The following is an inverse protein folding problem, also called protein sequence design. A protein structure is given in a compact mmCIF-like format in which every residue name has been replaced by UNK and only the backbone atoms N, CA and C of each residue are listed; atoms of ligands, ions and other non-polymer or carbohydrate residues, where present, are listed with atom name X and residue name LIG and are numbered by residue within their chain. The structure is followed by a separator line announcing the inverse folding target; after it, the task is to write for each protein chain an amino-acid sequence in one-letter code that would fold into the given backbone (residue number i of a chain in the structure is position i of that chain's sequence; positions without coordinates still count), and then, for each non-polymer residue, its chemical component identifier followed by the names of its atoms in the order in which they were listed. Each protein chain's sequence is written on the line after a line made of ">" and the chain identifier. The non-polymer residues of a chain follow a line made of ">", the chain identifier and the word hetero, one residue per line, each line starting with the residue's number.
data_IF_279322628742
#
_entry.id   IF_279322628742
#
_cell.length_a   1.000
_cell.length_b   1.000
_cell.length_c   1.000
_cell.angle_alpha   90.00
_cell.angle_beta   90.00
_cell.angle_gamma   90.00
#
_symmetry.space_group_name_H-M   'P 1'
#
loop_
_entity.id
_entity.type
_entity.pdbx_description
1 polymer ?
#
# COMPACT_ATOMS: atom_id res chain seq x y z
N UNK A 1 3.18 1.80 14.09
CA UNK A 1 2.35 0.62 14.49
C UNK A 1 2.54 0.64 16.65
N UNK A 2 3.66 1.44 17.07
CA UNK A 2 3.39 1.89 18.45
C UNK A 2 2.07 2.41 19.15
N UNK A 3 1.58 3.50 18.26
CA UNK A 3 0.74 4.59 18.61
C UNK A 3 -0.95 3.39 18.60
N UNK A 4 -0.94 2.57 18.21
CA UNK A 4 -1.62 1.03 17.79
C UNK A 4 -2.75 0.54 18.92
N UNK A 5 -1.02 0.70 19.85
CA UNK A 5 -1.35 0.07 21.45
C UNK A 5 -2.62 1.02 22.17
N UNK A 6 -2.26 2.05 22.34
CA UNK A 6 -3.51 2.77 22.75
C UNK A 6 -4.46 2.58 22.35
N UNK A 7 -5.16 2.41 21.06
CA UNK A 7 -6.33 1.78 20.63
C UNK A 7 -6.70 0.06 20.57
N UNK A 8 -6.04 -0.59 20.33
CA UNK A 8 -6.32 -1.98 20.39
C UNK A 8 -5.32 -2.68 21.46
N UNK A 9 -4.52 -2.19 21.90
CA UNK A 9 -4.09 -3.05 23.71
C UNK A 9 -2.45 -3.53 23.24
N UNK A 10 -1.63 -3.46 23.76
CA UNK A 10 -0.58 -3.81 23.97
C UNK A 10 -0.52 -5.37 22.78
N UNK A 11 -0.86 -6.38 23.31
CA UNK A 11 -1.44 -7.83 22.46
C UNK A 11 -1.77 -7.88 20.80
N UNK A 12 -3.03 -7.95 21.24
CA UNK A 12 -3.66 -7.51 20.07
C UNK A 12 -3.18 -6.65 18.88
N UNK A 13 -2.55 -5.35 19.00
CA UNK A 13 -1.43 -4.72 18.10
C UNK A 13 -0.37 -5.34 17.75
N UNK A 14 -0.15 -5.99 18.02
CA UNK A 14 1.19 -7.24 17.32
C UNK A 14 0.63 -7.92 16.29
N UNK A 15 -0.73 -8.15 16.08
CA UNK A 15 -1.16 -9.25 14.96
C UNK A 15 -1.30 -8.00 13.71
N UNK A 16 -1.73 -6.87 13.41
CA UNK A 16 -1.90 -5.73 12.47
C UNK A 16 -0.05 -5.27 12.56
N UNK A 17 0.80 -5.74 13.79
CA UNK A 17 2.20 -5.18 13.38
C UNK A 17 2.85 -5.92 12.51
N UNK A 18 2.45 -7.44 12.87
CA UNK A 18 3.16 -8.61 11.53
C UNK A 18 2.54 -8.46 10.50
N UNK A 19 0.84 -7.71 10.28
CA UNK A 19 0.54 -7.65 8.67
C UNK A 19 0.76 -6.82 8.20
N UNK A 20 1.46 -5.75 9.03
CA UNK A 20 2.07 -4.62 8.54
C UNK A 20 3.51 -4.70 7.95
N UNK A 21 4.06 -5.45 8.38
CA UNK A 21 5.73 -5.69 7.83
C UNK A 21 5.53 -6.79 6.45
N UNK A 22 4.44 -7.91 6.57
CA UNK A 22 3.79 -8.51 5.28
C UNK A 22 3.51 -7.53 4.39
N UNK A 23 2.41 -6.51 4.42
CA UNK A 23 2.21 -5.46 3.64
C UNK A 23 3.60 -4.46 2.76
N UNK A 24 3.94 -3.86 3.46
CA UNK A 24 5.58 -2.98 3.50
C UNK A 24 6.57 -4.31 2.57
N UNK A 25 6.70 -5.18 3.13
CA UNK A 25 7.74 -6.62 2.33
C UNK A 25 6.98 -6.72 0.99
N UNK A 26 5.36 -6.74 1.10
CA UNK A 26 4.69 -6.94 -0.20
C UNK A 26 4.95 -5.87 -1.08
N UNK A 27 4.90 -4.51 -1.04
CA UNK A 27 4.96 -3.48 -1.70
C UNK A 27 6.22 -3.01 -2.20
N UNK A 28 7.22 -3.58 -1.02
CA UNK A 28 8.45 -3.47 -1.82
C UNK A 28 9.44 -4.42 -3.09
N UNK A 29 8.36 -5.90 -3.03
CA UNK A 29 8.75 -6.60 -3.95
C UNK A 29 8.07 -6.20 -5.25
N UNK A 30 6.63 -5.80 -5.10
CA UNK A 30 6.32 -5.22 -6.56
C UNK A 30 6.90 -4.16 -6.86
N UNK A 31 7.73 -3.27 -6.00
CA UNK A 31 8.13 -1.68 -6.72
C UNK A 31 9.36 -2.83 -7.10
N UNK A 32 10.12 -3.39 -6.81
CA UNK A 32 11.26 -4.05 -6.74
C UNK A 32 11.00 -4.63 -8.40
N UNK A 33 10.22 -5.61 -8.76
CA UNK A 33 9.42 -5.99 -10.58
C UNK A 33 9.58 -4.74 -11.19
N UNK A 34 8.59 -3.73 -11.00
CA UNK A 34 8.16 -2.95 -11.62
C UNK A 34 9.63 -1.72 -12.03
N UNK A 35 10.13 -1.86 -11.30
CA UNK A 35 11.54 -1.13 -11.52
C UNK A 35 12.40 -2.16 -12.27
N UNK A 36 12.24 -3.14 -11.90
CA UNK A 36 13.11 -3.97 -12.79
C UNK A 36 12.77 -4.15 -14.17
N UNK A 37 11.33 -4.05 -14.48
CA UNK A 37 11.23 -4.21 -15.61
C UNK A 37 11.03 -2.63 -16.60
N UNK A 38 10.87 -1.83 -15.68
CA UNK A 38 11.31 -0.63 -16.31
C UNK A 38 12.84 -0.45 -16.98
N UNK A 39 13.84 -0.61 -15.97
CA UNK A 39 15.23 -0.20 -16.16
C UNK A 39 15.34 -1.59 -17.16
N UNK A 40 14.54 -2.66 -17.34
CA UNK A 40 15.53 -4.07 -18.56
C UNK A 40 14.56 -2.82 -19.70
N UNK A 41 13.14 -2.44 -19.46
CA UNK A 41 12.54 -1.56 -21.35
C UNK A 41 12.94 -0.35 -21.66
N UNK A 42 13.82 0.60 -20.46
CA UNK A 42 14.61 1.32 -21.13
C UNK A 42 16.01 1.29 -21.75
N UNK A 43 16.44 0.00 -21.22
CA UNK A 43 17.68 -0.54 -22.26
C UNK A 43 17.31 -1.65 -23.14
N UNK A 44 16.03 -1.12 -24.21
CA UNK A 44 15.68 -2.35 -24.92
C UNK A 44 15.88 -3.79 -24.66
N UNK A 45 15.69 -4.15 -23.75
CA UNK A 45 15.95 -5.17 -23.20
C UNK A 45 17.01 -5.34 -22.90
N UNK A 46 18.38 -5.09 -23.26
CA UNK A 46 19.80 -5.36 -23.53
C UNK A 46 20.15 -5.63 -21.56
N UNK A 47 19.31 -4.67 -20.71
CA UNK A 47 19.49 -5.45 -19.23
C UNK A 47 18.06 -6.16 -18.94
N UNK A 48 18.57 -7.31 -18.05
CA UNK A 48 17.30 -8.66 -17.92
C UNK A 48 16.63 -7.68 -16.75
N UNK A 49 15.06 -7.97 -16.49
CA UNK A 49 14.71 -7.90 -15.41
C UNK A 49 15.31 -8.39 -14.35
N UNK A 50 15.81 -9.74 -14.38
CA UNK A 50 15.94 -9.86 -12.80
C UNK A 50 17.29 -9.30 -12.41
N UNK A 51 18.40 -8.52 -13.96
CA UNK A 51 19.61 -7.50 -12.90
C UNK A 51 18.82 -6.56 -12.33
N UNK A 52 17.59 -6.17 -13.48
CA UNK A 52 17.24 -4.83 -12.90
C UNK A 52 16.89 -4.88 -11.62
N UNK A 53 16.27 -5.91 -11.36
CA UNK A 53 15.55 -6.07 -9.87
C UNK A 53 16.58 -6.05 -8.94
N UNK A 54 17.82 -6.79 -9.10
CA UNK A 54 19.28 -6.54 -7.78
C UNK A 54 19.23 -5.35 -7.63
N UNK A 55 19.60 -4.63 -9.08
CA UNK A 55 20.17 -3.13 -8.72
C UNK A 55 19.08 -2.18 -7.93
N UNK A 56 17.90 -2.86 -8.16
CA UNK A 56 16.42 -1.70 -7.90
C UNK A 56 16.69 -2.15 -6.01
N UNK A 57 16.67 -3.20 -5.70
CA UNK A 57 17.02 -3.85 -4.26
C UNK A 57 18.52 -3.68 -3.73
N UNK A 58 19.88 -3.31 -4.20
CA UNK A 58 20.82 -2.91 -3.85
C UNK A 58 20.68 -1.36 -3.72
N UNK A 59 20.41 -0.56 -4.57
CA UNK A 59 20.18 1.17 -3.85
C UNK A 59 19.44 1.15 -2.78
N UNK A 60 17.72 -0.03 -2.68
CA UNK A 60 17.13 0.39 -1.87
C UNK A 60 17.86 -0.11 -0.20
N UNK A 61 18.70 -1.24 -0.40
CA UNK A 61 19.62 -1.67 0.61
C UNK A 61 20.15 -0.87 1.27
N UNK A 62 21.36 0.29 0.24
CA UNK A 62 21.96 1.71 0.39
C UNK A 62 21.46 2.42 1.28
N UNK A 63 20.58 2.94 0.66
CA UNK A 63 19.80 3.82 1.39
C UNK A 63 19.72 3.82 2.53
N UNK A 64 18.35 2.59 2.34
CA UNK A 64 17.94 2.26 4.24
C UNK A 64 18.94 2.01 4.81
N UNK A 65 19.79 1.84 4.82
CA UNK A 65 21.05 1.55 6.27
C UNK A 65 21.18 2.92 6.38
N UNK A 66 21.50 4.09 5.70
CA UNK A 66 22.01 5.39 6.34
C UNK A 66 20.73 6.46 7.05
N UNK A 67 19.59 5.75 7.22
CA UNK A 67 18.27 5.95 7.23
C UNK A 67 17.21 7.16 7.25
N UNK A 68 16.57 7.56 7.70
CA UNK A 68 15.73 8.59 7.32
C UNK A 68 16.05 10.19 6.76
N UNK A 69 17.10 10.35 7.78
CA UNK A 69 17.47 11.18 7.41
C UNK A 69 17.78 12.14 6.37
N UNK A 70 19.52 11.51 5.40
CA UNK A 70 19.13 11.64 4.48
C UNK A 70 18.34 11.30 3.27
N UNK A 71 16.93 10.36 3.46
CA UNK A 71 16.28 10.22 2.86
C UNK A 71 15.08 11.38 2.63
N UNK A 72 14.93 12.02 4.06
CA UNK A 72 14.05 12.99 3.88
C UNK A 72 14.28 14.03 3.39
N UNK A 73 15.92 14.77 3.14
CA UNK A 73 16.35 15.69 2.95
C UNK A 73 16.01 15.63 0.99
N UNK A 74 16.24 13.93 0.53
CA UNK A 74 16.15 13.79 -0.69
C UNK A 74 14.44 14.14 -0.96
N UNK A 75 13.85 12.98 -0.43
CA UNK A 75 12.03 13.48 -0.64
C UNK A 75 11.52 14.43 -0.79
N UNK A 76 12.11 15.87 -0.27
CA UNK A 76 11.60 17.01 -0.30
C UNK A 76 11.54 17.75 -1.78
N UNK A 77 12.72 17.19 -2.37
CA UNK A 77 12.61 17.77 -4.20
C UNK A 77 12.31 16.86 -5.07
N UNK A 78 12.43 15.48 -4.94
CA UNK A 78 12.15 14.27 -5.81
C UNK A 78 11.09 14.07 -6.30
N UNK A 79 9.87 14.51 -5.48
CA UNK A 79 8.55 14.56 -6.30
C UNK A 79 8.55 15.58 -7.48
N UNK A 80 9.05 16.52 -7.48
CA UNK A 80 9.02 17.68 -8.58
C UNK A 80 9.48 16.87 -10.01
N UNK A 81 10.82 16.18 -9.95
CA UNK A 81 11.08 15.25 -11.17
C UNK A 81 10.50 14.28 -11.28
N UNK A 82 9.82 13.42 -10.47
CA UNK A 82 8.45 12.50 -10.59
C UNK A 82 7.35 12.70 -10.96
N UNK A 83 6.59 14.40 -10.66
CA UNK A 83 5.31 14.91 -11.17
C UNK A 83 5.58 15.28 -12.47
N UNK A 84 6.79 16.19 -12.83
CA UNK A 84 7.38 16.84 -14.50
C UNK A 84 7.00 15.48 -15.46
N UNK A 85 7.83 14.75 -15.00
CA UNK A 85 7.76 13.49 -15.60
C UNK A 85 6.09 12.47 -15.90
N UNK A 86 5.63 12.48 -15.08
CA UNK A 86 4.37 11.82 -14.94
C UNK A 86 3.21 13.24 -16.17
N UNK A 87 3.42 14.27 -16.11
CA UNK A 87 2.85 15.47 -16.92
C UNK A 87 3.53 15.10 -18.87
N UNK A 88 4.86 14.61 -18.37
CA UNK A 88 5.09 14.53 -19.74
C UNK A 88 4.70 13.35 -20.35
N UNK A 89 4.58 12.39 -19.53
CA UNK A 89 4.11 10.91 -20.26
C UNK A 89 2.08 11.41 -20.46
N UNK A 90 1.49 12.03 -19.66
CA UNK A 90 0.35 12.21 -19.37
C UNK A 90 0.12 13.06 -21.04
N UNK A 91 1.20 13.93 -21.14
CA UNK A 91 0.96 14.59 -22.81
C UNK A 91 1.73 13.76 -23.84
N UNK A 92 2.76 12.76 -23.99
CA UNK A 92 2.98 11.57 -24.64
C UNK A 92 1.94 10.85 -24.92
N UNK A 93 1.61 10.36 -23.74
CA UNK A 93 0.84 9.27 -23.91
C UNK A 93 -1.03 9.49 -24.44
N UNK A 94 -1.58 10.55 -24.00
CA UNK A 94 -2.66 11.31 -23.72
C UNK A 94 -3.46 10.96 -25.13
N UNK A 95 -2.98 11.12 -26.21
CA UNK A 95 -3.49 11.15 -27.56
C UNK A 95 -3.50 9.58 -28.03
N UNK A 96 -3.28 8.55 -27.54
CA UNK A 96 -3.15 7.18 -27.51
C UNK A 96 -4.15 6.70 -26.80
N UNK A 97 -4.83 7.33 -25.84
CA UNK A 97 -5.94 7.01 -24.85
C UNK A 97 -7.13 6.85 -25.66
N UNK A 98 -7.82 5.48 -25.32
CA UNK A 98 -9.08 5.26 -25.77
C UNK A 98 -10.01 5.79 -25.27
N UNK A 99 -10.74 7.09 -25.16
CA UNK A 99 -11.81 7.11 -24.29
C UNK A 99 -13.35 6.42 -25.01
N UNK A 100 -13.47 5.89 -25.80
CA UNK A 100 -14.51 5.51 -25.91
C UNK A 100 -14.53 3.73 -25.74
N UNK A 101 -13.86 3.04 -25.38
CA UNK A 101 -13.55 1.72 -25.07
C UNK A 101 -14.74 1.17 -23.92
N UNK A 102 -15.73 0.47 -24.55
CA UNK A 102 -16.83 0.29 -23.75
C UNK A 102 -16.84 -1.22 -22.83
N UNK A 103 -17.59 -0.69 -21.61
CA UNK A 103 -17.55 -2.03 -20.85
C UNK A 103 -18.41 -3.40 -21.63
N UNK A 104 -17.77 -4.41 -21.36
CA UNK A 104 -18.23 -5.79 -22.36
C UNK A 104 -18.94 -6.48 -21.52
N UNK A 105 -20.23 -7.19 -21.33
CA UNK A 105 -20.26 -8.50 -20.25
C UNK A 105 -21.94 -7.68 -20.14
N UNK A 106 -22.74 -8.33 -19.48
CA UNK A 106 -23.79 -8.16 -18.86
C UNK A 106 -23.83 -6.53 -17.48
N UNK A 107 -25.44 -6.45 -17.63
CA UNK A 107 -25.13 -4.91 -16.76
C UNK A 107 -24.54 -5.67 -15.43
N UNK A 108 -24.73 -6.24 -15.18
CA UNK A 108 -24.29 -6.78 -13.46
C UNK A 108 -22.99 -7.18 -13.44
N UNK A 109 -22.33 -8.19 -14.66
CA UNK A 109 -21.10 -8.06 -14.33
C UNK A 109 -19.98 -6.59 -14.63
N UNK A 110 -20.40 -6.14 -15.53
CA UNK A 110 -19.74 -4.35 -15.52
C UNK A 110 -20.33 -3.43 -13.76
N UNK A 111 -21.09 -3.67 -13.49
CA UNK A 111 -21.59 -2.99 -12.30
C UNK A 111 -20.22 -4.08 -11.09
N UNK A 112 -20.48 -5.15 -10.85
CA UNK A 112 -19.58 -6.08 -10.36
C UNK A 112 -17.59 -5.39 -10.52
N UNK A 113 -17.71 -5.92 -11.77
CA UNK A 113 -16.41 -4.89 -11.93
C UNK A 113 -15.99 -3.64 -11.50
N UNK A 114 -16.79 -3.05 -11.79
CA UNK A 114 -16.39 -1.58 -11.12
C UNK A 114 -16.31 -1.52 -9.98
N UNK A 115 -16.94 -1.99 -8.88
CA UNK A 115 -17.30 -1.93 -7.49
C UNK A 115 -15.72 -2.74 -7.56
N UNK A 116 -15.67 -3.36 -7.53
CA UNK A 116 -14.53 -4.30 -7.51
C UNK A 116 -13.25 -3.32 -7.60
N UNK A 117 -13.06 -3.01 -8.92
CA UNK A 117 -11.44 -1.58 -9.04
C UNK A 117 -12.27 -0.53 -8.18
N UNK A 118 -13.28 0.00 -8.06
CA UNK A 118 -13.77 1.02 -6.73
C UNK A 118 -13.07 0.61 -5.71
N UNK A 119 -12.92 -0.92 -4.77
CA UNK A 119 -12.27 -1.16 -3.82
C UNK A 119 -10.83 -1.17 -3.86
N UNK A 120 -10.43 -1.43 -5.08
CA UNK A 120 -8.84 -1.67 -5.55
C UNK A 120 -8.45 -0.29 -5.25
N UNK A 121 -9.17 0.59 -6.15
CA UNK A 121 -8.75 1.98 -5.83
C UNK A 121 -8.52 2.74 -4.21
N UNK A 122 -9.26 2.02 -3.48
CA UNK A 122 -9.53 2.49 -1.63
C UNK A 122 -8.32 1.75 -1.09
N UNK A 123 -8.16 0.23 -1.33
CA UNK A 123 -6.71 -0.47 -0.50
C UNK A 123 -5.48 0.17 -0.38
N UNK A 124 -5.23 1.01 -1.75
CA UNK A 124 -3.27 1.64 -1.86
C UNK A 124 -3.92 2.64 -0.96
N UNK A 125 -4.45 3.79 -0.90
CA UNK A 125 -4.62 5.13 0.08
C UNK A 125 -4.56 5.00 1.23
N UNK A 126 -5.39 3.60 1.56
CA UNK A 126 -6.25 3.03 2.83
C UNK A 126 -4.71 2.46 3.41
N UNK A 127 -3.88 1.86 2.79
CA UNK A 127 -2.36 1.29 3.51
C UNK A 127 -1.54 2.14 4.05
N UNK A 128 -1.33 3.70 3.87
CA UNK A 128 -1.36 4.64 4.43
C UNK A 128 -1.58 4.84 5.56
N UNK A 129 -2.72 4.28 6.22
CA UNK A 129 -2.87 4.47 7.77
C UNK A 129 -1.91 3.96 8.46
N UNK A 130 -1.64 2.60 8.32
CA UNK A 130 -0.84 1.70 9.04
C UNK A 130 0.37 2.08 8.59
N UNK A 131 1.06 3.12 7.66
CA UNK A 131 2.65 3.80 8.05
C UNK A 131 2.39 5.34 8.72
N UNK A 132 1.38 5.96 8.20
CA UNK A 132 1.41 6.78 8.59
C UNK A 132 1.99 7.77 10.35
N UNK A 133 1.98 7.08 10.79
CA UNK A 133 2.60 7.96 12.35
C UNK A 133 4.14 7.64 12.39
N UNK A 134 4.57 6.76 11.04
CA UNK A 134 6.44 6.99 10.99
C UNK A 134 6.80 8.11 10.27
N UNK A 135 6.04 8.74 9.49
CA UNK A 135 6.35 9.91 8.81
C UNK A 135 5.82 11.23 10.03
N UNK A 136 4.40 10.83 10.72
CA UNK A 136 4.02 12.27 11.23
C UNK A 136 4.87 12.37 12.74
N UNK A 137 5.48 11.68 13.09
CA UNK A 137 6.47 11.97 14.22
C UNK A 137 7.73 12.95 13.98
N UNK A 138 7.89 13.23 12.56
CA UNK A 138 8.81 14.26 11.98
C UNK A 138 7.71 15.89 11.96
N UNK A 139 6.72 16.06 12.03
CA UNK A 139 5.89 17.02 12.33
C UNK A 139 6.30 17.80 13.46
N UNK A 140 6.68 18.98 13.55
CA UNK A 140 6.38 20.19 14.97
C UNK A 140 5.70 19.64 15.83
N UNK A 141 5.49 19.51 16.85
CA UNK A 141 4.57 19.18 17.98
C UNK A 141 2.98 20.37 17.64
N UNK A 142 3.94 21.72 17.52
CA UNK A 142 2.83 22.46 17.71
C UNK A 142 1.82 22.62 16.37
N UNK A 143 1.91 21.88 15.04
CA UNK A 143 1.65 21.58 13.83
C UNK A 143 -0.38 21.63 14.18
N UNK A 144 -1.19 21.80 13.75
CA UNK A 144 -2.61 22.26 13.49
C UNK A 144 -2.75 20.81 12.88
N UNK A 145 -3.83 20.17 13.87
CA UNK A 145 -4.17 18.83 13.28
C UNK A 145 -5.16 18.81 11.67
N UNK A 146 -6.00 20.03 11.67
CA UNK A 146 -6.90 20.53 10.36
C UNK A 146 -5.72 20.49 9.73
N UNK A 147 -4.63 21.45 9.37
CA UNK A 147 -3.32 21.57 8.82
C UNK A 147 -2.70 20.10 8.43
N UNK A 148 -2.46 19.47 9.38
CA UNK A 148 -2.27 17.95 8.82
C UNK A 148 -2.85 17.18 8.24
N UNK A 149 -4.35 16.96 8.34
CA UNK A 149 -5.27 16.38 7.92
C UNK A 149 -5.39 16.89 6.40
N UNK A 150 -5.36 18.32 6.40
CA UNK A 150 -6.02 18.58 4.67
C UNK A 150 -4.75 18.51 3.81
N UNK A 151 -3.38 18.71 4.60
CA UNK A 151 -2.03 18.21 3.60
C UNK A 151 -2.56 16.82 2.99
N UNK A 152 -2.27 15.96 4.11
CA UNK A 152 -2.58 14.79 3.91
C UNK A 152 -3.66 14.34 3.00
N UNK A 153 -4.57 15.17 2.89
CA UNK A 153 -6.12 14.43 2.20
C UNK A 153 -5.62 15.06 0.42
N UNK A 154 -5.09 15.80 0.81
CA UNK A 154 -5.02 16.72 -0.61
C UNK A 154 -4.07 16.13 -1.43
N UNK A 155 -2.75 15.88 -0.85
CA UNK A 155 -1.91 15.02 -1.15
C UNK A 155 -1.91 13.78 -1.86
N UNK A 156 -2.25 12.88 -0.87
CA UNK A 156 -2.98 11.62 -1.31
C UNK A 156 -4.05 11.74 -2.53
N UNK A 157 -5.29 12.19 -2.55
CA UNK A 157 -5.93 12.34 -3.35
C UNK A 157 -5.21 12.88 -4.53
N UNK A 158 -4.89 14.03 -4.87
CA UNK A 158 -3.99 14.35 -6.11
C UNK A 158 -2.89 13.35 -6.57
N UNK A 159 -2.41 12.79 -5.71
CA UNK A 159 -1.11 12.09 -6.16
C UNK A 159 -2.01 10.47 -7.10
N UNK A 160 -2.85 9.89 -6.13
CA UNK A 160 -3.90 8.77 -6.28
C UNK A 160 -4.81 8.73 -7.49
N UNK A 161 -5.33 10.36 -7.55
CA UNK A 161 -6.09 10.58 -8.81
C UNK A 161 -5.02 10.80 -9.94
N UNK A 162 -4.14 11.13 -10.34
CA UNK A 162 -3.50 11.79 -11.44
C UNK A 162 -3.15 9.80 -11.74
N UNK A 163 -2.06 9.63 -11.03
CA UNK A 163 -1.35 7.96 -11.76
C UNK A 163 -2.48 7.14 -11.87
N UNK A 164 -3.47 6.99 -11.07
CA UNK A 164 -4.83 6.12 -11.50
C UNK A 164 -5.33 6.32 -12.83
N UNK A 165 -5.65 7.81 -13.08
CA UNK A 165 -5.77 8.54 -14.33
C UNK A 165 -5.06 7.63 -15.73
N UNK A 166 -3.75 7.91 -15.36
CA UNK A 166 -2.52 7.74 -16.23
C UNK A 166 -2.86 6.19 -16.43
N UNK A 167 -2.86 5.56 -15.52
CA UNK A 167 -2.82 3.93 -15.39
C UNK A 167 -3.90 3.34 -16.35
N UNK A 168 -5.43 3.79 -16.41
CA UNK A 168 -6.38 4.01 -16.75
C UNK A 168 -6.67 4.26 -18.33
N UNK A 169 -5.66 5.37 -18.61
CA UNK A 169 -5.45 5.82 -19.79
C UNK A 169 -4.61 4.97 -20.77
N UNK A 170 -3.12 4.63 -20.14
CA UNK A 170 -2.46 2.89 -20.49
C UNK A 170 -3.59 2.06 -21.21
N UNK A 171 -4.09 1.44 -20.05
CA UNK A 171 -4.74 0.52 -20.14
C UNK A 171 -5.62 0.36 -21.55
N UNK A 172 -6.33 1.21 -21.75
CA UNK A 172 -7.54 1.71 -22.67
C UNK A 172 -6.99 1.65 -24.15
N UNK A 173 -5.52 2.38 -24.06
CA UNK A 173 -4.68 2.59 -25.32
C UNK A 173 -4.07 0.92 -25.72
N UNK A 174 -3.57 0.02 -25.18
CA UNK A 174 -3.52 -1.45 -25.12
C UNK A 174 -4.06 -1.74 -26.57
N UNK A 175 -5.52 -1.93 -26.59
CA UNK A 175 -6.14 -2.99 -28.04
C UNK A 175 -6.30 -1.64 -28.93
N UNK A 176 -5.66 -0.46 -28.98
CA UNK A 176 -5.72 0.06 -30.05
C UNK A 176 -4.25 0.84 -30.58
N UNK A 177 -3.66 0.36 -30.01
CA UNK A 177 -1.89 0.42 -30.16
C UNK A 177 -1.15 -0.83 -29.74
N UNK A 178 -0.64 -1.28 -31.22
CA UNK A 178 0.04 -2.57 -31.45
C UNK A 178 1.45 -2.70 -30.51
N UNK A 179 1.83 -1.57 -30.97
CA UNK A 179 3.39 -1.13 -30.00
C UNK A 179 3.59 -0.94 -28.50
N UNK A 180 1.97 -0.82 -27.81
CA UNK A 180 2.00 -0.47 -26.80
C UNK A 180 1.26 -2.55 -26.02
N UNK A 181 0.25 -3.14 -27.01
CA UNK A 181 0.21 -4.32 -26.72
C UNK A 181 1.75 -4.89 -27.08
N UNK A 182 2.33 -4.99 -27.24
CA UNK A 182 3.71 -5.51 -27.68
C UNK A 182 4.58 -5.33 -26.48
N UNK A 183 4.15 -4.09 -26.06
CA UNK A 183 5.06 -3.47 -24.64
C UNK A 183 4.63 -4.08 -23.71
N UNK A 184 3.05 -4.38 -23.40
CA UNK A 184 2.65 -4.80 -22.55
C UNK A 184 2.64 -6.11 -21.92
N UNK A 185 2.87 -7.16 -23.53
CA UNK A 185 3.28 -8.45 -23.63
C UNK A 185 4.58 -8.88 -22.90
N UNK A 186 5.21 -7.97 -23.03
CA UNK A 186 6.78 -7.46 -22.33
C UNK A 186 6.68 -7.94 -20.52
N UNK A 187 6.02 -6.67 -20.43
CA UNK A 187 5.59 -6.27 -18.99
C UNK A 187 5.13 -4.91 -18.25
N UNK A 188 4.24 -4.59 -17.53
CA UNK A 188 3.81 -3.71 -17.18
C UNK A 188 4.61 -2.17 -17.27
N UNK A 189 5.97 -2.52 -16.35
CA UNK A 189 6.97 -1.54 -16.66
C UNK A 189 7.30 -1.28 -18.54
N UNK A 190 6.93 -2.03 -19.11
CA UNK A 190 7.75 -2.02 -20.51
C UNK A 190 6.34 -0.81 -21.19
N UNK A 191 5.24 -1.40 -20.84
CA UNK A 191 3.85 -0.39 -21.12
C UNK A 191 4.33 1.36 -20.88
N UNK A 192 4.87 1.50 -19.15
CA UNK A 192 4.75 2.70 -18.94
C UNK A 192 6.16 3.65 -19.83
N UNK A 193 6.97 2.58 -20.65
CA UNK A 193 8.05 3.21 -20.96
C UNK A 193 7.73 3.71 -22.37
N UNK A 194 7.00 2.68 -22.79
CA UNK A 194 6.45 2.67 -24.29
C UNK A 194 5.44 3.80 -24.37
N UNK A 195 4.82 4.49 -23.18
CA UNK A 195 4.09 5.91 -23.61
C UNK A 195 5.25 7.11 -23.40
N UNK A 196 6.69 6.96 -23.71
CA UNK A 196 7.13 7.94 -23.70
C UNK A 196 8.13 7.84 -24.97
N UNK A 197 7.83 7.05 -25.68
CA UNK A 197 8.76 6.28 -27.16
C UNK A 197 8.69 7.47 -27.76
N UNK A 198 7.89 8.55 -27.67
CA UNK A 198 7.89 9.97 -29.23
C UNK A 198 8.71 10.75 -28.95
N UNK A 199 9.54 10.77 -27.41
CA UNK A 199 10.47 11.59 -27.14
C UNK A 199 11.60 10.95 -27.31
N UNK A 200 12.21 9.48 -27.57
CA UNK A 200 13.28 8.65 -28.05
C UNK A 200 14.29 8.58 -26.79
N UNK A 201 15.47 9.36 -27.15
CA UNK A 201 16.54 9.35 -26.18
C UNK A 201 16.02 10.43 -24.64
N UNK A 202 15.08 11.09 -24.60
CA UNK A 202 14.69 11.93 -23.46
C UNK A 202 13.12 10.98 -22.89
N UNK A 203 12.71 10.33 -23.73
CA UNK A 203 11.79 9.16 -22.98
C UNK A 203 12.41 8.18 -22.31
N UNK A 204 13.60 7.72 -22.71
CA UNK A 204 14.24 7.05 -21.56
C UNK A 204 14.82 7.76 -20.51
N UNK A 205 15.23 8.84 -20.69
CA UNK A 205 15.57 9.41 -19.17
C UNK A 205 14.00 9.40 -18.58
N UNK A 206 13.10 9.72 -18.92
CA UNK A 206 11.87 10.06 -18.27
C UNK A 206 11.81 9.24 -17.95
N UNK A 207 12.22 7.58 -18.10
CA UNK A 207 11.67 6.34 -17.86
C UNK A 207 12.72 5.88 -16.97
N UNK A 208 13.84 6.32 -16.67
CA UNK A 208 15.14 6.07 -15.81
C UNK A 208 14.31 6.85 -14.34
N UNK A 209 13.44 8.62 -14.79
CA UNK A 209 13.26 8.93 -13.42
C UNK A 209 11.91 8.22 -13.02
N UNK A 210 11.08 7.41 -13.83
CA UNK A 210 9.73 7.10 -13.04
C UNK A 210 10.65 5.68 -12.11
N UNK A 211 11.57 5.17 -12.88
CA UNK A 211 11.81 4.14 -11.87
C UNK A 211 13.01 4.00 -11.01
N UNK A 212 13.33 5.48 -10.75
CA UNK A 212 14.20 5.81 -9.78
C UNK A 212 12.75 6.24 -8.80
N UNK A 213 12.15 6.68 -8.91
CA UNK A 213 10.77 7.07 -8.43
C UNK A 213 9.69 5.61 -7.14
N UNK A 214 10.14 4.73 -8.38
CA UNK A 214 9.37 2.86 -7.85
C UNK A 214 10.55 2.71 -6.90
N UNK A 215 11.69 3.34 -6.77
CA UNK A 215 12.90 2.91 -5.70
C UNK A 215 12.89 3.73 -4.31
N UNK A 216 12.11 4.92 -4.70
CA UNK A 216 11.90 6.27 -3.60
C UNK A 216 11.06 5.82 -2.45
N UNK A 217 10.00 4.26 -3.49
CA UNK A 217 8.68 4.44 -2.68
C UNK A 217 9.38 3.70 -2.30
N UNK A 218 10.20 2.30 -2.28
CA UNK A 218 10.20 1.28 -1.53
C UNK A 218 11.56 1.56 0.12
N UNK A 219 11.91 2.56 0.10
CA UNK A 219 12.93 2.67 1.05
C UNK A 219 12.10 2.61 1.94
N UNK A 220 11.35 3.94 2.39
CA UNK A 220 10.59 3.88 3.63
C UNK A 220 9.71 2.95 4.00
N UNK A 221 9.02 1.92 2.82
CA UNK A 221 8.85 0.87 3.51
C UNK A 221 9.29 -0.30 4.01
N UNK A 222 10.46 -0.58 3.42
CA UNK A 222 11.85 -1.48 4.24
C UNK A 222 12.02 -0.70 5.63
N UNK A 223 12.02 0.25 5.38
CA UNK A 223 12.23 1.03 7.06
C UNK A 223 11.34 0.95 7.61
N UNK A 224 10.17 1.14 7.63
CA UNK A 224 8.98 0.58 8.40
C UNK A 224 8.65 -0.76 8.64
N UNK A 225 9.21 -1.75 7.66
CA UNK A 225 8.99 -2.68 8.12
C UNK A 225 9.93 -3.66 9.01
N UNK A 226 11.17 -3.07 8.86
CA UNK A 226 12.42 -3.17 9.86
C UNK A 226 11.88 -2.31 11.49
N UNK A 227 11.11 -1.22 11.23
CA UNK A 227 10.93 -0.92 12.61
C UNK A 227 9.71 -1.90 13.86
N UNK A 228 8.91 -1.97 12.29
CA UNK A 228 8.07 -3.06 12.61
C UNK A 228 8.10 -4.17 13.34
N UNK A 229 9.41 -4.85 13.13
CA UNK A 229 10.20 -6.11 13.47
C UNK A 229 10.20 -5.81 14.66
N UNK A 230 10.72 -4.56 15.51
CA UNK A 230 10.89 -4.19 16.67
C UNK A 230 10.06 -4.34 17.88
N UNK A 231 9.21 -3.60 16.90
CA UNK A 231 8.09 -3.62 17.94
C UNK A 231 7.38 -4.65 18.35
N UNK A 232 7.53 -6.15 17.81
CA UNK A 232 6.94 -7.15 17.83
C UNK A 232 7.30 -8.13 19.12
N UNK A 233 7.97 -7.37 19.74
CA UNK A 233 8.66 -7.79 21.08
C UNK A 233 10.11 -7.92 21.42
N UNK A 234 10.60 -8.23 22.86
CA UNK A 234 12.30 -8.21 23.13
C UNK A 234 13.16 -8.38 22.45
N UNK A 235 12.82 -9.61 21.41
CA UNK A 235 13.68 -10.56 20.71
C UNK A 235 13.99 -9.59 19.19
N UNK A 236 12.66 -9.05 19.00
CA UNK A 236 12.89 -7.94 17.75
C UNK A 236 13.49 -7.17 18.18
N UNK A 237 13.23 -6.09 19.44
CA UNK A 237 14.08 -5.18 19.84
C UNK A 237 15.52 -5.09 19.75
N UNK A 238 15.82 -6.13 20.34
CA UNK A 238 17.76 -6.12 20.79
C UNK A 238 18.18 -6.67 19.33
N UNK A 239 17.60 -7.04 18.01
CA UNK A 239 18.10 -6.71 16.54
C UNK A 239 18.16 -5.41 16.07
N UNK A 240 19.64 -4.40 15.73
CA UNK A 240 19.31 -3.11 15.20
C UNK A 240 18.63 -3.52 14.32
N UNK A 241 18.04 -2.18 13.79
CA UNK A 241 17.38 -1.87 12.61
C UNK A 241 18.10 -2.17 11.26
N UNK A 242 19.41 -1.89 11.06
CA UNK A 242 20.08 -1.70 10.03
C UNK A 242 20.15 -3.88 9.63
N UNK A 243 19.98 -4.62 10.22
CA UNK A 243 20.28 -6.05 10.17
C UNK A 243 18.91 -6.49 9.77
N UNK A 244 17.68 -5.76 10.46
CA UNK A 244 16.78 -5.82 10.41
C UNK A 244 16.28 -6.09 8.35
N UNK A 245 16.57 -4.56 8.03
CA UNK A 245 16.67 -4.35 6.67
C UNK A 245 17.62 -5.14 5.63
N UNK A 246 18.53 -5.64 6.32
CA UNK A 246 19.29 -6.42 5.22
C UNK A 246 18.20 -7.73 5.31
N UNK A 247 17.55 -8.14 6.25
CA UNK A 247 16.77 -9.59 6.42
C UNK A 247 15.65 -9.23 5.12
N UNK A 248 15.05 -8.24 5.42
CA UNK A 248 14.04 -7.88 4.72
C UNK A 248 14.29 -7.97 3.13
N UNK A 249 15.47 -6.94 2.59
CA UNK A 249 16.02 -6.58 1.37
C UNK A 249 16.01 -8.06 0.83
N UNK A 250 16.68 -9.14 1.61
CA UNK A 250 17.00 -10.58 0.93
C UNK A 250 15.60 -11.41 0.98
N UNK A 251 15.06 -10.97 1.75
CA UNK A 251 13.30 -11.65 1.75
C UNK A 251 12.39 -11.22 0.20
N UNK A 252 12.52 -9.76 0.42
CA UNK A 252 11.67 -8.90 -0.92
C UNK A 252 12.64 -9.38 -1.95
N UNK A 253 13.99 -9.32 -2.30
CA UNK A 253 14.52 -9.59 -3.64
C UNK A 253 14.27 -11.50 -4.10
N UNK A 254 14.30 -12.11 -2.84
CA UNK A 254 13.76 -13.47 -3.20
C UNK A 254 12.36 -13.56 -3.90
N UNK A 255 11.42 -13.28 -3.17
CA UNK A 255 10.16 -12.87 -3.61
C UNK A 255 9.87 -12.30 -4.81
N UNK A 256 11.01 -11.18 -5.42
CA UNK A 256 10.51 -10.37 -6.33
C UNK A 256 10.80 -11.32 -7.66
N UNK A 257 12.84 -11.47 -7.19
CA UNK A 257 12.54 -12.74 -8.76
C UNK A 257 12.03 -14.20 -8.59
N UNK A 258 11.21 -14.61 -7.70
CA UNK A 258 10.47 -15.71 -7.75
C UNK A 258 8.98 -15.36 -8.49
N UNK A 259 8.43 -14.02 -8.36
CA UNK A 259 7.28 -13.84 -8.79
C UNK A 259 7.40 -12.32 -9.98
N UNK A 260 8.58 -12.45 -10.67
CA UNK A 260 8.56 -11.46 -12.08
C UNK A 260 7.67 -11.84 -12.77
N UNK A 261 7.18 -12.39 -13.07
CA UNK A 261 6.33 -13.29 -14.04
C UNK A 261 4.83 -13.36 -13.69
N UNK A 262 4.68 -12.77 -13.31
CA UNK A 262 3.38 -13.15 -12.03
C UNK A 262 2.62 -11.94 -11.48
N UNK A 263 3.73 -10.32 -11.91
CA UNK A 263 3.61 -9.51 -11.04
C UNK A 263 1.73 -8.68 -11.06
N UNK A 264 1.60 -8.97 -12.02
CA UNK A 264 -0.36 -8.85 -11.69
C UNK A 264 -1.57 -9.32 -11.31
N UNK A 265 -0.85 -10.99 -11.32
CA UNK A 265 -2.01 -11.83 -10.54
C UNK A 265 -1.05 -11.55 -8.82
N UNK A 266 -0.18 -11.52 -8.51
CA UNK A 266 0.58 -10.89 -7.35
C UNK A 266 -0.11 -9.95 -6.49
N UNK A 267 -0.11 -8.83 -7.82
CA UNK A 267 -0.69 -7.38 -6.89
C UNK A 267 -2.54 -7.71 -6.60
N UNK A 268 -2.89 -8.30 -7.54
CA UNK A 268 -4.15 -8.08 -7.50
C UNK A 268 -4.68 -8.54 -6.29
N UNK A 269 -3.94 -10.07 -5.83
CA UNK A 269 -4.58 -10.76 -4.45
C UNK A 269 -3.31 -10.12 -3.47
N UNK A 270 -2.82 -9.90 -3.37
CA UNK A 270 -2.01 -9.06 -2.21
C UNK A 270 -2.83 -7.80 -2.08
N UNK A 271 -2.72 -6.64 -2.97
CA UNK A 271 -3.41 -5.27 -2.61
C UNK A 271 -4.60 -6.04 -1.74
N UNK A 272 -5.85 -6.66 -2.60
CA UNK A 272 -6.84 -6.97 -1.50
C UNK A 272 -6.69 -7.70 -0.42
N UNK A 273 -6.10 -8.50 -0.66
CA UNK A 273 -6.18 -8.84 1.15
C UNK A 273 -5.38 -7.98 2.37
N UNK A 274 -4.36 -7.17 1.87
CA UNK A 274 -4.05 -6.04 2.19
C UNK A 274 -4.64 -4.75 2.89
N UNK A 275 -5.54 -4.91 1.91
CA UNK A 275 -6.84 -3.90 1.97
C UNK A 275 -7.88 -3.97 2.80
N UNK A 276 -8.16 -5.05 3.25
CA UNK A 276 -9.41 -5.51 4.18
C UNK A 276 -8.71 -5.38 5.68
N UNK A 277 -7.45 -5.63 5.67
CA UNK A 277 -7.08 -5.92 7.47
C UNK A 277 -6.45 -4.66 7.51
N UNK A 278 -6.19 -3.79 6.66
CA UNK A 278 -5.61 -2.20 7.06
C UNK A 278 -7.15 -1.35 7.16
N UNK A 279 -8.10 -1.91 6.41
CA UNK A 279 -10.01 -1.08 6.71
C UNK A 279 -10.19 -1.68 8.17
N UNK A 280 -10.37 -2.95 8.59
CA UNK A 280 -10.63 -3.29 9.67
C UNK A 280 -10.20 -2.47 11.11
N UNK A 281 -8.90 -2.08 10.82
CA UNK A 281 -7.52 -1.60 11.71
C UNK A 281 -8.27 -0.08 11.91
N UNK A 282 -8.51 0.40 10.65
CA UNK A 282 -8.42 1.80 10.94
C UNK A 282 -9.97 2.31 11.51
N UNK A 283 -10.83 1.66 11.00
CA UNK A 283 -12.00 1.21 11.45
C UNK A 283 -12.36 1.31 12.84
N UNK A 284 -11.42 0.48 13.49
CA UNK A 284 -11.26 0.10 15.43
C UNK A 284 -10.66 1.34 15.64
N UNK A 285 -9.69 1.87 15.45
CA UNK A 285 -8.41 2.80 15.78
C UNK A 285 -9.52 4.16 15.79
N UNK A 286 -10.34 4.41 14.59
CA UNK A 286 -11.33 5.80 14.61
C UNK A 286 -12.77 5.78 15.54
N UNK A 287 -13.26 4.45 15.69
CA UNK A 287 -14.56 4.18 16.57
C UNK A 287 -13.57 4.63 18.26
N UNK A 288 -12.29 3.80 18.57
CA UNK A 288 -12.07 3.86 19.69
C UNK A 288 -12.08 5.24 19.80
N UNK A 289 -11.27 6.47 19.38
CA UNK A 289 -11.04 7.68 19.02
C UNK A 289 -12.15 8.58 19.29
N UNK A 290 -12.98 8.24 18.22
CA UNK A 290 -14.56 8.80 18.38
C UNK A 290 -15.51 8.92 19.32
N UNK A 291 -15.42 7.45 19.73
CA UNK A 291 -16.54 6.76 20.45
C UNK A 291 -15.94 6.81 22.36
N UNK A 292 -14.55 6.58 22.53
CA UNK A 292 -14.53 6.23 23.62
C UNK A 292 -13.95 6.85 24.24
N UNK A 293 -12.55 7.64 23.24
CA UNK A 293 -11.31 7.97 23.87
C UNK A 293 -11.41 9.38 23.92
N UNK A 294 -12.03 10.23 22.69
CA UNK A 294 -12.56 11.91 22.87
C UNK A 294 -11.62 12.83 23.49
N UNK A 295 -12.18 12.59 24.65
CA UNK A 295 -12.13 13.56 25.94
C UNK A 295 -10.33 13.35 26.56
N UNK A 296 -9.86 11.98 26.12
CA UNK A 296 -8.81 11.04 26.99
C UNK A 296 -7.30 12.29 26.08
N UNK A 297 -6.54 12.29 27.01
CA UNK A 297 -5.16 12.95 27.44
C UNK A 297 -4.09 11.69 27.06
N UNK A 298 -3.36 11.20 25.82
CA UNK A 298 -2.85 9.82 25.66
C UNK A 298 -1.04 10.27 26.26
N UNK A 299 -1.38 9.88 27.55
CA UNK A 299 0.27 9.61 27.82
C UNK A 299 1.39 8.89 27.22
N UNK A 300 2.03 9.29 26.33
CA UNK A 300 2.68 9.05 24.97
C UNK A 300 3.76 8.29 26.16
N UNK A 301 4.78 8.57 27.41
CA UNK A 301 5.22 8.22 27.87
C UNK A 301 5.06 6.48 28.23
N UNK A 302 3.89 6.01 28.50
CA UNK A 302 2.99 5.25 28.90
C UNK A 302 3.16 3.67 27.90
N UNK A 303 3.76 3.70 26.72
CA UNK A 303 3.40 2.77 25.27
C UNK A 303 3.95 1.52 25.44
N UNK A 304 4.81 1.26 26.76
CA UNK A 304 5.07 0.18 27.03
C UNK A 304 4.25 -0.63 27.87
N UNK A 305 3.64 0.16 28.86
CA UNK A 305 3.06 -0.40 30.55
C UNK A 305 1.85 -1.02 30.15
N UNK A 306 1.66 -2.16 30.13
CA UNK A 306 0.79 -3.13 30.05
C UNK A 306 -1.08 -2.56 30.83
N UNK A 307 -0.09 -2.16 31.89
CA UNK A 307 -1.11 -1.72 32.69
C UNK A 307 -1.82 -0.60 32.61
N UNK A 308 -1.62 0.47 31.61
CA UNK A 308 -2.24 1.74 31.48
C UNK A 308 -2.46 1.34 30.17
N UNK A 309 -1.82 0.75 29.33
CA UNK A 309 -2.90 0.10 27.87
C UNK A 309 -4.08 -0.10 28.06
N UNK A 310 -4.75 -0.26 26.80
CA UNK A 310 -6.42 -1.28 26.86
C UNK A 310 -5.99 -2.74 26.85
N UNK A 311 -6.82 -3.51 27.61
CA UNK A 311 -6.58 -5.26 27.01
C UNK A 311 -6.88 -5.39 25.68
N UNK A 312 -7.75 -5.08 24.72
CA UNK A 312 -7.79 -5.02 23.61
C UNK A 312 -8.64 -6.38 23.08
N UNK A 313 -9.10 -6.59 23.86
CA UNK A 313 -10.10 -7.93 23.68
C UNK A 313 -11.02 -7.72 22.56
N UNK A 314 -11.66 -6.79 23.09
CA UNK A 314 -12.46 -5.77 22.08
C UNK A 314 -12.40 -5.89 20.36
N UNK A 315 -11.17 -5.04 20.16
CA UNK A 315 -10.33 -4.84 19.43
C UNK A 315 -10.22 -6.59 18.69
N UNK A 316 -9.42 -6.84 18.79
CA UNK A 316 -9.24 -8.47 18.35
C UNK A 316 -10.21 -9.00 18.17
N UNK A 317 -11.65 -8.92 18.57
CA UNK A 317 -12.48 -10.21 18.34
C UNK A 317 -13.54 -8.90 17.11
N UNK A 318 -13.32 -8.10 17.06
CA UNK A 318 -14.01 -7.17 16.07
C UNK A 318 -13.12 -7.48 14.71
N UNK A 319 -11.99 -7.38 15.01
CA UNK A 319 -10.79 -7.52 13.70
C UNK A 319 -10.92 -9.00 13.09
N UNK A 320 -11.31 -9.96 13.90
CA UNK A 320 -11.28 -10.86 13.56
C UNK A 320 -12.67 -11.31 13.07
N UNK A 321 -13.46 -10.82 13.69
CA UNK A 321 -15.12 -11.05 12.88
C UNK A 321 -15.01 -10.00 11.57
N UNK A 322 -14.19 -9.26 11.54
CA UNK A 322 -14.41 -8.26 10.35
C UNK A 322 -13.86 -8.77 9.21
N UNK A 323 -12.60 -9.78 9.66
CA UNK A 323 -12.15 -11.11 8.70
C UNK A 323 -13.18 -12.21 8.33
N UNK A 324 -14.15 -12.57 9.33
CA UNK A 324 -14.95 -13.39 8.91
C UNK A 324 -16.18 -12.76 7.47
N UNK A 325 -15.97 -11.31 7.88
CA UNK A 325 -17.21 -10.58 6.93
C UNK A 325 -16.28 -10.28 5.84
N UNK A 326 -15.14 -10.13 5.50
CA UNK A 326 -13.76 -9.79 4.76
C UNK A 326 -13.97 -11.42 3.28
N UNK A 327 -14.20 -12.67 4.22
CA UNK A 327 -13.90 -13.30 3.74
C UNK A 327 -15.24 -13.74 3.10
N UNK A 328 -16.33 -13.56 3.58
CA UNK A 328 -17.75 -13.89 3.19
C UNK A 328 -17.89 -13.09 1.84
N UNK A 329 -17.15 -12.01 1.82
CA UNK A 329 -17.67 -11.02 0.77
C UNK A 329 -16.19 -10.91 -0.63
N UNK A 330 -15.01 -11.58 0.02
CA UNK A 330 -13.92 -11.40 -1.32
C UNK A 330 -13.86 -12.46 -2.27
N UNK A 331 -13.58 -11.70 -3.51
CA UNK A 331 -13.72 -12.29 -4.92
C UNK A 331 -12.14 -11.97 -5.31
N UNK A 332 -11.29 -13.54 -4.98
CA UNK A 332 -10.01 -13.25 -5.50
C UNK A 332 -9.92 -14.78 -5.88
N UNK A 333 -8.56 -14.76 -6.88
CA UNK A 333 -8.43 -15.78 -7.97
C UNK A 333 -8.33 -17.27 -7.32
N UNK A 334 -8.37 -17.62 -6.60
CA UNK A 334 -7.98 -18.68 -5.34
C UNK A 334 -9.35 -18.70 -4.56
N UNK A 335 -10.20 -17.99 -4.60
CA UNK A 335 -11.34 -18.14 -3.13
C UNK A 335 -12.25 -17.09 -3.90
N UNK A 336 -13.49 -17.94 -3.91
CA UNK A 336 -14.64 -16.62 -4.02
C UNK A 336 -15.64 -16.78 -3.16
N UNK A 337 -16.24 -15.70 -1.95
CA UNK A 337 -16.96 -15.67 -1.21
C UNK A 337 -17.93 -15.89 -1.21
N UNK A 338 -18.76 -16.41 -0.51
CA UNK A 338 -20.68 -17.33 -1.14
C UNK A 338 -21.34 -15.58 -1.23
N UNK A 339 -21.10 -14.55 -0.87
CA UNK A 339 -21.54 -13.32 -1.27
C UNK A 339 -21.43 -12.48 -2.51
N UNK A 340 -20.33 -12.79 -2.87
CA UNK A 340 -19.17 -12.36 -3.99
C UNK A 340 -19.97 -12.85 -5.23
N UNK A 341 -20.23 -14.37 -5.16
CA UNK A 341 -20.84 -14.88 -5.55
C UNK A 341 -22.19 -14.88 -5.97
N UNK A 342 -22.54 -14.29 -5.42
CA UNK A 342 -24.10 -13.84 -5.13
C UNK A 342 -24.01 -12.33 -5.99
N UNK A 343 -23.18 -11.92 -5.63
CA UNK A 343 -23.62 -10.25 -6.44
C UNK A 343 -22.91 -10.62 -7.47
N UNK A 344 -22.41 -11.82 -8.24
CA UNK A 344 -21.77 -11.52 -9.70
C UNK A 344 -20.35 -11.31 -9.69
N UNK A 345 -19.56 -11.78 -9.04
CA UNK A 345 -18.50 -12.23 -8.76
C UNK A 345 -18.27 -10.09 -8.31
N UNK A 346 -18.60 -9.58 -7.72
CA UNK A 346 -18.29 -8.46 -7.03
C UNK A 346 -17.19 -8.47 -5.84
N UNK A 347 -16.26 -8.18 -5.93
CA UNK A 347 -15.23 -8.09 -4.20
C UNK A 347 -16.05 -7.24 -3.17
N UNK A 348 -16.98 -7.70 -2.85
CA UNK A 348 -17.23 -6.87 -1.56
C UNK A 348 -16.93 -7.17 0.26
N UNK A 349 -14.85 -7.42 -0.11
CA UNK A 349 -14.28 -8.22 1.46
C UNK A 349 -14.29 -6.64 1.89
N UNK A 350 -14.25 -5.90 1.38
CA UNK A 350 -13.72 -4.28 1.74
C UNK A 350 -15.06 -3.91 2.63
N UNK A 351 -16.43 -3.83 1.83
CA UNK A 351 -17.46 -3.16 2.64
C UNK A 351 -18.35 -4.22 3.65
N UNK A 352 -18.11 -5.84 3.95
CA UNK A 352 -18.83 -6.55 4.26
C UNK A 352 -17.42 -6.53 5.50
N UNK A 353 -16.67 -6.74 5.56
CA UNK A 353 -15.98 -6.51 6.72
C UNK A 353 -15.79 -5.66 7.47
N UNK A 354 -15.94 -4.58 6.85
CA UNK A 354 -16.26 -3.19 6.95
C UNK A 354 -17.25 -3.13 7.86
N UNK A 355 -18.61 -3.37 7.70
CA UNK A 355 -19.39 -3.60 8.59
C UNK A 355 -19.88 -4.57 9.47
N UNK A 356 -18.92 -5.82 9.20
CA UNK A 356 -19.10 -6.54 10.64
C UNK A 356 -18.39 -5.86 11.78
N UNK A 357 -17.08 -5.46 11.37
CA UNK A 357 -16.38 -4.37 12.07
C UNK A 357 -17.38 -3.19 13.16
N UNK A 358 -17.84 -2.89 12.48
CA UNK A 358 -18.52 -1.43 12.60
C UNK A 358 -19.45 -1.96 13.94
N UNK A 359 -20.08 -3.10 13.36
CA UNK A 359 -21.66 -3.66 14.35
C UNK A 359 -20.72 -4.20 15.57
N UNK A 360 -19.80 -5.02 15.46
CA UNK A 360 -19.74 -6.03 16.51
C UNK A 360 -18.47 -5.34 17.22
N UNK A 361 -17.61 -4.39 16.95
CA UNK A 361 -16.81 -3.09 17.78
C UNK A 361 -17.18 -2.16 19.03
N UNK A 362 -18.15 -1.64 18.76
CA UNK A 362 -18.80 -0.78 20.03
C UNK A 362 -19.57 -1.60 21.10
N UNK A 363 -20.17 -2.75 20.84
CA UNK A 363 -20.97 -3.23 22.03
C UNK A 363 -20.05 -4.22 22.79
N UNK A 364 -19.01 -4.54 22.18
CA UNK A 364 -17.52 -5.26 22.45
C UNK A 364 -16.64 -4.64 23.32
N UNK A 365 -16.63 -2.99 22.96
CA UNK A 365 -16.02 -2.58 23.94
C UNK A 365 -16.21 -1.99 24.78
N UNK A 366 -17.84 -1.71 24.86
CA UNK A 366 -18.72 -1.36 26.36
C UNK A 366 -18.39 -2.37 27.05
N UNK A 367 -18.75 -3.94 26.24
CA UNK A 367 -18.57 -5.01 27.32
C UNK A 367 -16.87 -4.89 28.86
N UNK A 368 -16.11 -4.60 27.23
CA UNK A 368 -14.50 -4.54 28.29
C UNK A 368 -14.49 -3.97 29.19
N UNK A 369 -14.75 -2.64 28.61
CA UNK A 369 -15.18 -1.51 29.69
C UNK A 369 -15.63 -1.44 31.23
N UNK A 370 -16.93 -2.62 30.87
CA UNK A 370 -17.71 -2.68 32.09
C UNK A 370 -17.06 -3.39 33.15
N UNK A 371 -16.26 -4.67 32.32
CA UNK A 371 -15.62 -6.00 33.22
C UNK A 371 -14.26 -5.68 33.55
N UNK A 372 -13.56 -4.79 32.50
CA UNK A 372 -12.30 -4.80 33.05
C UNK A 372 -11.63 -3.19 33.59
N UNK A 373 -12.78 -2.09 33.10
CA UNK A 373 -12.68 -1.05 33.57
C UNK A 373 -11.21 0.15 32.70
N UNK A 374 -10.80 -0.84 31.93
CA UNK A 374 -9.70 0.11 31.07
C UNK A 374 -10.25 -0.66 29.28
#
# INVERSE_FOLDING_TARGET
>A
MVVLRYFMGYWPAKLPTLLNIVLMVGYCTIDAILGGQMLSAVNNGGLSIMVGIVVVQIVCLVVTMFGMKPFHAYERFAWIPQLVVLFVLAGTAGPHFDVNTQSTGSAALIAANRLSFLSLCLYVPNSWGAAASDFYVYYPERTSRTKIFLLTLTGLWMAFALVFLLGIGLGTGIASNSAWEEAYDVSAGALVVAGFEPLKGFGRFCGVVVALGVIANSIPGTYAAALGCQVLGRYGKAVPRWLWSCVLIVIELALALAGREYLLVVMQNFLALMGYWVELMVLIVLMEHLCFQRSLKYDWASWEDKSYLPLGIAALAAFLLGWVGAVLGMYQVWYTGPLAARAGSADLGLWVGSGFTLVTYPPLRVLELRYFKR
#
